data_IF_668050804238
#
_entry.id   IF_668050804238
#
_cell.length_a   1.000
_cell.length_b   1.000
_cell.length_c   1.000
_cell.angle_alpha   90.00
_cell.angle_beta   90.00
_cell.angle_gamma   90.00
#
_symmetry.space_group_name_H-M   'P 1'
#
loop_
_entity.id
_entity.type
_entity.pdbx_description
1 polymer ?
#
# COMPACT_ATOMS: atom_id res chain seq x y z
N UNK A 1 14.26 -14.45 -8.69
CA UNK A 1 13.19 -13.90 -7.75
C UNK A 1 13.44 -12.08 -8.61
N UNK A 2 12.06 -12.02 -8.24
CA UNK A 2 12.16 -10.23 -8.61
C UNK A 2 12.40 -9.19 -7.59
N UNK A 3 12.89 -10.06 -6.87
CA UNK A 3 13.71 -8.80 -5.38
C UNK A 3 14.83 -8.78 -5.52
N UNK A 4 15.86 -7.62 -5.92
CA UNK A 4 17.44 -7.88 -5.70
C UNK A 4 17.15 -6.91 -4.22
N UNK A 5 18.42 -7.82 -3.30
CA UNK A 5 18.19 -7.71 -2.28
C UNK A 5 20.37 -6.64 -2.20
N UNK A 6 19.66 -5.44 -1.49
CA UNK A 6 20.53 -4.67 -1.99
C UNK A 6 21.67 -4.02 -0.77
N UNK A 7 21.24 -4.18 0.61
CA UNK A 7 21.52 -3.74 1.68
C UNK A 7 21.24 -4.25 2.65
N UNK A 8 21.33 -5.11 3.69
CA UNK A 8 21.16 -5.36 4.96
C UNK A 8 21.82 -4.36 6.04
N UNK A 9 20.85 -4.15 6.70
CA UNK A 9 21.32 -2.90 8.08
C UNK A 9 20.54 -3.49 9.47
N UNK A 10 21.64 -4.14 9.80
CA UNK A 10 21.66 -4.73 11.33
C UNK A 10 22.26 -3.92 12.61
N UNK A 11 21.30 -4.00 13.08
CA UNK A 11 21.63 -2.97 14.26
C UNK A 11 21.46 -3.87 15.66
N UNK A 12 22.18 -4.09 16.75
CA UNK A 12 22.22 -4.54 17.66
C UNK A 12 21.97 -3.53 18.81
N UNK A 13 21.06 -3.65 19.80
CA UNK A 13 20.80 -2.79 21.19
C UNK A 13 20.55 -3.59 21.99
N UNK A 14 21.48 -3.10 23.38
CA UNK A 14 20.74 -3.13 24.52
C UNK A 14 20.12 -2.84 25.05
N UNK A 15 19.70 -2.71 26.33
CA UNK A 15 18.95 -1.93 27.11
C UNK A 15 19.23 -0.80 28.36
N UNK A 16 18.73 0.36 28.48
CA UNK A 16 19.18 1.18 29.05
C UNK A 16 19.76 1.14 30.84
N UNK A 17 20.54 0.27 31.17
CA UNK A 17 20.91 0.01 31.93
C UNK A 17 22.01 -1.05 32.17
N UNK A 18 22.93 -0.48 33.27
CA UNK A 18 24.19 -0.87 33.94
C UNK A 18 25.06 0.19 33.12
N UNK A 19 26.69 -0.62 32.74
CA UNK A 19 27.33 0.57 32.41
C UNK A 19 27.60 0.41 31.04
N UNK A 20 27.41 1.77 30.37
CA UNK A 20 28.32 2.20 28.75
C UNK A 20 29.11 0.78 28.26
N UNK A 21 29.80 0.43 28.68
CA UNK A 21 30.87 -0.56 28.07
C UNK A 21 30.30 -1.77 27.69
N UNK A 22 29.27 -2.73 29.18
CA UNK A 22 28.99 -3.48 29.33
C UNK A 22 27.56 -3.61 28.12
N UNK A 23 26.48 -2.49 28.00
CA UNK A 23 25.88 -2.11 27.05
C UNK A 23 26.75 -2.17 25.44
N UNK A 24 27.74 -1.59 25.26
CA UNK A 24 28.46 -1.21 24.20
C UNK A 24 28.91 -3.06 23.27
N UNK A 25 28.89 -4.01 24.45
CA UNK A 25 29.67 -5.38 24.22
C UNK A 25 28.46 -6.45 23.90
N UNK A 26 27.26 -6.09 24.57
CA UNK A 26 25.92 -6.85 24.76
C UNK A 26 25.36 -6.22 23.31
N UNK A 27 25.06 -4.72 23.00
CA UNK A 27 24.74 -4.42 21.74
C UNK A 27 25.33 -4.87 20.48
N UNK A 28 26.95 -4.97 20.42
CA UNK A 28 27.76 -5.81 19.45
C UNK A 28 27.30 -6.97 19.32
N UNK A 29 27.47 -7.49 20.63
CA UNK A 29 27.56 -9.05 20.43
C UNK A 29 25.90 -9.50 19.77
N UNK A 30 24.70 -8.56 19.88
CA UNK A 30 23.45 -9.33 19.52
C UNK A 30 23.67 -8.48 17.63
N UNK A 31 24.22 -7.85 17.22
CA UNK A 31 23.91 -7.33 15.72
C UNK A 31 25.10 -8.70 15.49
N UNK A 32 26.06 -8.97 15.63
CA UNK A 32 27.01 -10.10 14.95
C UNK A 32 26.24 -11.52 15.10
N UNK A 33 25.68 -11.94 16.29
CA UNK A 33 24.65 -12.90 16.22
C UNK A 33 23.82 -13.18 15.46
N UNK A 34 22.85 -11.97 14.92
CA UNK A 34 21.69 -11.69 13.87
C UNK A 34 22.85 -11.69 12.44
N UNK A 35 23.85 -11.61 12.31
CA UNK A 35 24.53 -10.86 11.12
C UNK A 35 25.03 -12.54 10.80
N UNK A 36 25.67 -13.48 11.39
CA UNK A 36 26.42 -14.63 11.43
C UNK A 36 25.00 -15.20 10.82
N UNK A 37 23.85 -15.40 11.96
CA UNK A 37 22.78 -16.46 11.54
C UNK A 37 22.61 -16.10 10.47
N UNK A 38 22.42 -14.81 9.69
CA UNK A 38 21.57 -14.97 7.99
C UNK A 38 22.73 -15.07 7.33
N UNK A 39 24.01 -14.76 7.59
CA UNK A 39 25.02 -15.27 6.70
C UNK A 39 25.21 -16.93 6.27
N UNK A 40 25.13 -17.32 7.80
CA UNK A 40 24.87 -18.91 7.34
C UNK A 40 23.33 -19.17 6.84
N UNK A 41 22.44 -18.92 6.56
CA UNK A 41 20.98 -19.11 6.34
C UNK A 41 20.88 -18.56 5.15
N UNK A 42 21.28 -17.70 4.24
CA UNK A 42 21.26 -17.10 3.07
C UNK A 42 22.86 -16.72 2.22
N UNK A 43 22.75 -17.13 1.30
CA UNK A 43 24.16 -16.68 0.37
C UNK A 43 23.94 -14.96 0.12
N UNK A 44 24.06 -14.42 0.76
CA UNK A 44 24.43 -12.85 0.83
C UNK A 44 25.62 -12.55 0.44
N UNK A 45 26.01 -11.40 -0.21
CA UNK A 45 27.87 -11.29 -0.61
C UNK A 45 27.94 -10.79 0.93
N UNK A 46 29.57 -10.47 1.37
CA UNK A 46 29.31 -9.95 2.75
C UNK A 46 29.38 -8.27 2.76
N UNK A 47 29.55 -7.86 1.70
CA UNK A 47 29.98 -6.28 1.73
C UNK A 47 28.12 -5.59 1.51
N UNK A 48 27.38 -6.53 1.41
CA UNK A 48 25.54 -6.63 1.31
C UNK A 48 25.35 -6.11 3.16
N UNK A 49 26.01 -6.50 4.15
CA UNK A 49 25.91 -6.87 5.86
C UNK A 49 26.17 -5.58 5.96
N UNK A 50 25.37 -4.13 6.70
CA UNK A 50 26.26 -3.11 7.13
C UNK A 50 25.75 -3.28 8.37
N UNK A 51 27.03 -3.50 9.69
CA UNK A 51 26.77 -3.93 10.68
C UNK A 51 26.63 -2.63 11.63
N UNK A 52 25.80 -1.89 12.22
CA UNK A 52 25.41 -0.75 13.25
C UNK A 52 25.51 -1.19 14.55
N UNK A 53 26.18 -1.19 15.88
CA UNK A 53 26.36 -0.63 17.43
C UNK A 53 25.62 0.11 18.05
N UNK A 54 24.57 -0.18 18.21
CA UNK A 54 23.12 0.83 18.51
C UNK A 54 23.62 1.20 20.00
N UNK A 55 24.64 0.53 21.10
CA UNK A 55 24.16 1.22 22.65
C UNK A 55 23.26 0.74 22.98
N UNK A 56 22.69 1.92 23.85
CA UNK A 56 21.38 1.64 24.63
C UNK A 56 19.96 1.96 23.54
N UNK A 57 19.08 1.49 23.87
CA UNK A 57 17.96 1.74 23.21
C UNK A 57 16.96 2.69 23.62
N UNK A 58 17.55 4.10 23.31
CA UNK A 58 17.11 4.84 24.30
C UNK A 58 15.67 5.48 22.90
N UNK A 59 16.08 5.19 22.03
CA UNK A 59 14.41 5.72 20.65
C UNK A 59 13.64 4.50 20.83
N UNK A 60 13.96 3.38 21.53
CA UNK A 60 12.70 2.09 21.35
C UNK A 60 11.93 2.36 22.88
N UNK A 61 13.07 2.85 23.75
CA UNK A 61 12.36 3.26 25.11
C UNK A 61 11.34 4.33 25.10
N UNK A 62 11.81 5.26 24.60
CA UNK A 62 10.48 6.36 23.71
C UNK A 62 9.43 6.22 23.30
N UNK A 63 9.46 5.17 22.31
CA UNK A 63 8.66 4.75 21.68
C UNK A 63 7.68 3.53 22.30
N UNK A 64 8.35 2.45 23.33
CA UNK A 64 7.49 1.81 24.17
C UNK A 64 6.53 2.54 24.80
N UNK A 65 7.12 3.75 25.55
CA UNK A 65 6.49 4.76 26.59
C UNK A 65 5.36 5.69 26.04
N UNK A 66 5.41 5.26 24.61
CA UNK A 66 4.00 6.17 23.93
C UNK A 66 2.88 5.28 24.05
N UNK A 67 2.81 3.54 23.74
CA UNK A 67 1.70 2.71 24.47
C UNK A 67 1.56 2.51 25.56
N UNK A 68 1.99 2.65 26.71
CA UNK A 68 2.02 2.57 28.27
C UNK A 68 1.25 3.62 29.20
N UNK A 69 0.66 3.27 30.20
CA UNK A 69 0.48 4.18 31.17
C UNK A 69 1.95 3.79 31.90
N UNK A 70 2.36 5.55 32.23
CA UNK A 70 3.26 4.42 33.36
C UNK A 70 3.04 6.29 34.35
N UNK A 71 3.32 5.82 35.89
CA UNK A 71 3.56 6.86 36.74
C UNK A 71 4.88 7.57 36.72
N UNK A 72 4.71 9.28 36.45
CA UNK A 72 5.53 10.14 36.05
C UNK A 72 6.08 9.85 34.71
N UNK A 73 5.13 9.73 34.04
CA UNK A 73 5.30 9.50 32.38
C UNK A 73 6.39 10.43 31.61
N UNK A 74 5.84 11.50 32.00
CA UNK A 74 6.10 12.99 31.51
C UNK A 74 7.29 13.47 31.64
N UNK A 75 8.06 13.17 32.86
CA UNK A 75 9.07 13.62 33.74
C UNK A 75 9.73 12.77 33.09
N UNK A 76 9.62 11.68 33.20
CA UNK A 76 10.59 10.26 32.68
C UNK A 76 11.17 10.39 30.83
N UNK A 77 9.61 11.11 30.19
CA UNK A 77 10.33 11.49 28.74
C UNK A 77 11.04 12.71 28.43
N UNK A 78 10.95 13.63 29.65
CA UNK A 78 11.71 14.62 29.83
C UNK A 78 13.31 14.87 29.58
N UNK A 79 13.57 13.96 31.02
CA UNK A 79 15.20 13.23 30.72
C UNK A 79 15.45 12.73 29.80
N UNK A 80 14.46 11.54 29.40
CA UNK A 80 15.10 10.32 27.83
C UNK A 80 14.94 12.05 26.35
N UNK A 81 14.70 12.92 26.88
CA UNK A 81 14.64 13.77 25.34
C UNK A 81 15.65 14.53 25.60
N UNK A 82 15.64 14.87 26.66
CA UNK A 82 16.53 16.70 27.18
C UNK A 82 17.90 16.11 27.87
N UNK A 83 18.52 14.85 28.42
CA UNK A 83 19.55 14.84 29.10
C UNK A 83 20.33 14.46 28.19
N UNK A 84 21.38 14.48 27.75
CA UNK A 84 22.31 13.58 26.82
C UNK A 84 23.04 12.34 27.59
N UNK A 85 22.77 11.27 27.35
CA UNK A 85 23.45 9.91 27.19
C UNK A 85 24.45 10.42 28.42
N UNK A 86 25.39 10.65 27.56
CA UNK A 86 26.78 10.74 28.42
C UNK A 86 27.16 12.04 29.91
N UNK A 87 26.14 12.29 30.15
CA UNK A 87 26.07 13.01 31.02
C UNK A 87 24.38 12.65 32.50
N UNK A 88 24.39 11.19 32.16
CA UNK A 88 23.72 10.61 33.10
C UNK A 88 22.71 10.15 33.15
N UNK A 89 22.09 10.20 32.08
CA UNK A 89 20.43 10.33 31.73
C UNK A 89 20.21 8.52 32.52
N UNK A 90 20.52 8.06 32.64
CA UNK A 90 20.09 6.34 33.52
C UNK A 90 19.98 7.01 35.18
N UNK A 91 21.28 7.94 35.13
CA UNK A 91 21.02 8.06 36.77
C UNK A 91 20.26 9.06 37.13
N UNK A 92 19.50 9.81 36.33
CA UNK A 92 18.94 11.08 36.37
C UNK A 92 17.70 10.28 36.89
N UNK A 93 17.20 8.92 35.76
CA UNK A 93 15.99 8.23 36.21
C UNK A 93 16.12 7.13 36.97
N UNK A 94 17.30 6.99 37.77
CA UNK A 94 17.13 6.21 39.42
C UNK A 94 17.35 7.14 40.55
N UNK A 95 17.46 8.39 39.97
CA UNK A 95 16.85 9.34 41.38
C UNK A 95 15.37 10.03 40.93
N UNK A 96 14.88 10.10 39.87
CA UNK A 96 13.38 10.43 39.99
C UNK A 96 12.43 9.73 40.94
N UNK A 97 11.72 10.45 41.78
CA UNK A 97 10.82 9.73 42.30
C UNK A 97 11.48 8.31 43.45
N UNK A 98 12.49 8.65 43.50
CA UNK A 98 13.35 7.33 44.57
C UNK A 98 13.62 6.48 43.98
N UNK A 99 13.46 6.59 42.58
CA UNK A 99 13.79 5.21 41.49
C UNK A 99 12.53 4.04 41.19
N UNK A 100 11.31 4.93 41.24
CA UNK A 100 9.77 4.60 41.61
C UNK A 100 9.60 3.99 40.05
N UNK A 101 9.65 5.06 38.73
CA UNK A 101 9.67 4.77 37.08
C UNK A 101 10.49 3.80 37.26
N UNK A 102 12.46 4.43 37.25
CA UNK A 102 13.40 3.90 37.32
C UNK A 102 12.89 1.69 37.45
N UNK A 103 12.62 1.78 38.35
CA UNK A 103 11.82 -0.03 38.63
C UNK A 103 11.29 -0.17 37.92
N UNK A 104 10.42 0.09 37.64
CA UNK A 104 9.10 -0.30 36.77
C UNK A 104 9.64 -0.44 35.39
N UNK A 105 10.24 0.80 34.88
CA UNK A 105 11.29 0.68 33.39
C UNK A 105 11.87 -0.83 33.52
N UNK A 106 12.59 -1.20 34.54
CA UNK A 106 14.06 -2.29 34.28
C UNK A 106 13.22 -3.47 34.26
N UNK A 107 11.76 -3.92 35.20
CA UNK A 107 10.89 -5.27 35.40
C UNK A 107 10.64 -5.18 34.06
N UNK A 108 9.80 -4.12 33.54
CA UNK A 108 8.16 -4.74 32.63
C UNK A 108 8.80 -4.09 31.25
N UNK A 109 10.38 -3.11 30.96
CA UNK A 109 9.95 -2.59 29.66
C UNK A 109 11.47 -2.75 29.44
N UNK A 110 12.58 -2.67 29.83
CA UNK A 110 14.14 -2.95 29.47
C UNK A 110 14.02 -4.45 29.12
N UNK A 111 13.78 -5.15 29.43
CA UNK A 111 14.18 -6.69 29.02
C UNK A 111 13.70 -6.80 27.26
N UNK A 112 12.70 -5.83 26.74
CA UNK A 112 11.64 -6.01 25.21
C UNK A 112 12.39 -4.98 24.51
N UNK A 113 13.48 -4.21 24.76
CA UNK A 113 14.37 -3.04 24.34
C UNK A 113 16.14 -4.12 24.36
N UNK A 114 15.55 -5.25 24.30
CA UNK A 114 17.28 -5.87 24.11
C UNK A 114 17.01 -6.79 22.53
N UNK A 115 17.28 -5.98 21.76
CA UNK A 115 16.44 -6.48 19.87
C UNK A 115 17.98 -6.46 19.61
N UNK A 116 18.19 -7.15 18.39
CA UNK A 116 18.92 -6.98 17.17
C UNK A 116 17.71 -6.54 16.01
N UNK A 117 17.56 -5.35 15.23
CA UNK A 117 17.23 -5.09 13.82
C UNK A 117 17.64 -5.31 12.94
N UNK A 118 17.42 -5.92 11.66
CA UNK A 118 17.71 -5.98 9.99
C UNK A 118 16.41 -5.28 9.43
N UNK A 119 16.94 -4.03 9.24
CA UNK A 119 16.61 -3.72 7.68
C UNK A 119 16.79 -3.99 6.50
N UNK A 120 15.90 -4.90 5.40
CA UNK A 120 16.27 -4.84 4.03
C UNK A 120 15.85 -4.30 3.24
N UNK A 121 17.16 -3.36 2.80
CA UNK A 121 16.81 -2.80 1.64
C UNK A 121 17.19 -3.43 0.26
N UNK A 122 15.84 -3.74 -1.05
CA UNK A 122 15.57 -4.18 -1.73
C UNK A 122 14.86 -3.44 -3.28
N UNK A 123 15.65 -4.18 -3.95
CA UNK A 123 14.66 -3.63 -5.11
C UNK A 123 13.76 -4.25 -5.75
N UNK A 124 12.52 -4.23 -5.89
CA UNK A 124 11.31 -5.17 -7.06
C UNK A 124 11.61 -4.07 -8.53
N UNK A 125 11.92 -6.03 -9.21
CA UNK A 125 12.08 -5.49 -10.39
C UNK A 125 10.44 -5.48 -10.91
N UNK A 126 10.22 -5.00 -11.66
CA UNK A 126 8.73 -5.15 -12.93
C UNK A 126 8.92 -6.33 -13.73
N UNK A 127 8.07 -7.29 -13.45
CA UNK A 127 7.75 -8.26 -14.36
C UNK A 127 7.90 -7.92 -16.42
N UNK A 128 8.78 -8.88 -16.88
CA UNK A 128 8.10 -8.85 -18.07
C UNK A 128 6.51 -9.19 -18.26
N UNK A 129 6.35 -9.08 -19.69
CA UNK A 129 4.68 -9.27 -20.23
C UNK A 129 4.36 -10.59 -20.27
N UNK A 130 5.55 -11.74 -20.48
CA UNK A 130 5.33 -13.01 -20.40
C UNK A 130 5.34 -13.67 -18.63
N UNK A 131 6.47 -13.01 -17.88
CA UNK A 131 5.94 -13.49 -16.79
C UNK A 131 5.26 -12.95 -15.86
N UNK A 132 4.58 -11.69 -16.09
CA UNK A 132 3.28 -11.14 -15.37
C UNK A 132 1.95 -12.06 -15.93
N UNK A 133 2.01 -13.05 -17.21
CA UNK A 133 1.04 -13.75 -17.71
C UNK A 133 0.76 -14.87 -16.69
N UNK A 134 2.10 -15.57 -16.40
CA UNK A 134 2.02 -16.48 -15.29
C UNK A 134 1.86 -15.73 -13.99
N UNK A 135 2.19 -15.45 -13.56
CA UNK A 135 2.35 -14.58 -11.83
C UNK A 135 0.68 -13.98 -11.84
N UNK A 136 -0.04 -14.14 -12.67
CA UNK A 136 -1.52 -13.06 -12.51
C UNK A 136 -2.44 -14.04 -12.03
N UNK A 137 -1.96 -15.64 -12.96
CA UNK A 137 -2.95 -16.76 -12.68
C UNK A 137 -2.45 -17.32 -10.85
N UNK A 138 -1.50 -16.99 -10.33
CA UNK A 138 -0.81 -17.74 -8.94
C UNK A 138 -0.89 -16.84 -7.65
N UNK A 139 -0.33 -15.21 -8.30
CA UNK A 139 0.00 -14.95 -7.11
C UNK A 139 -0.23 -13.23 -7.56
N UNK A 140 -1.41 -12.91 -8.39
CA UNK A 140 -2.15 -11.61 -8.85
C UNK A 140 -1.57 -10.14 -8.10
N UNK A 141 -1.46 -10.48 -6.65
CA UNK A 141 -1.22 -9.38 -5.75
C UNK A 141 0.17 -9.09 -5.71
N UNK A 142 1.19 -9.57 -6.14
CA UNK A 142 2.96 -9.49 -6.94
C UNK A 142 2.84 -8.55 -8.09
N UNK A 143 1.71 -8.63 -8.65
CA UNK A 143 1.71 -7.40 -9.84
C UNK A 143 1.13 -5.94 -9.39
N UNK A 144 1.58 -5.09 -10.19
CA UNK A 144 1.44 -3.29 -10.50
C UNK A 144 0.34 -3.31 -11.18
N UNK A 145 -0.48 -2.73 -10.95
CA UNK A 145 -1.65 -2.73 -11.42
C UNK A 145 -1.45 -2.05 -13.40
N UNK A 146 -0.25 -1.05 -13.37
CA UNK A 146 0.41 -1.43 -15.11
C UNK A 146 0.83 -2.83 -15.22
N UNK A 147 1.12 -3.47 -14.64
CA UNK A 147 1.56 -4.82 -15.15
C UNK A 147 0.25 -5.83 -15.68
N UNK A 148 -0.52 -5.35 -14.87
CA UNK A 148 -1.80 -5.87 -15.39
C UNK A 148 -2.36 -5.88 -16.69
N UNK A 149 -2.54 -4.64 -16.92
CA UNK A 149 -2.94 -3.75 -17.92
C UNK A 149 -1.85 -4.32 -19.26
N UNK A 150 -0.56 -4.53 -18.47
CA UNK A 150 0.21 -4.49 -20.08
C UNK A 150 0.06 -6.21 -20.41
N UNK A 151 -0.13 -6.85 -19.26
CA UNK A 151 -0.58 -8.20 -19.82
C UNK A 151 -2.28 -8.16 -20.25
N UNK A 152 -3.05 -7.33 -20.02
CA UNK A 152 -4.24 -7.43 -20.38
C UNK A 152 -4.29 -6.85 -22.17
N UNK A 153 -3.78 -6.03 -22.05
CA UNK A 153 -3.06 -5.22 -23.55
C UNK A 153 -2.15 -6.51 -24.82
N UNK A 154 -2.43 -7.79 -24.33
CA UNK A 154 -1.69 -8.76 -24.98
C UNK A 154 -3.12 -9.81 -25.41
N UNK A 155 -4.59 -9.49 -25.07
CA UNK A 155 -5.46 -10.07 -25.41
C UNK A 155 -6.06 -9.43 -26.31
N UNK A 156 -7.19 -9.78 -27.21
CA UNK A 156 -7.96 -9.09 -27.83
C UNK A 156 -8.96 -8.25 -27.02
N UNK A 157 -9.19 -7.22 -27.74
CA UNK A 157 -9.83 -6.38 -26.65
C UNK A 157 -11.92 -6.97 -26.91
N UNK A 158 -11.86 -6.72 -25.37
CA UNK A 158 -13.64 -7.70 -25.60
C UNK A 158 -13.03 -9.08 -25.62
N UNK A 159 -12.38 -9.84 -25.75
CA UNK A 159 -12.07 -10.97 -25.14
C UNK A 159 -12.20 -11.38 -23.41
N UNK A 160 -12.76 -13.05 -23.41
CA UNK A 160 -13.39 -12.88 -21.82
C UNK A 160 -11.63 -13.10 -20.85
N UNK A 161 -10.45 -13.43 -21.61
CA UNK A 161 -9.09 -13.02 -20.95
C UNK A 161 -9.00 -11.87 -20.77
N UNK A 162 -9.73 -10.42 -21.87
CA UNK A 162 -9.17 -9.26 -21.67
C UNK A 162 -9.93 -8.80 -20.33
N UNK A 163 -11.59 -9.66 -20.29
CA UNK A 163 -12.14 -8.90 -19.45
C UNK A 163 -11.68 -9.54 -17.91
N UNK A 164 -11.25 -10.47 -17.71
CA UNK A 164 -10.81 -11.55 -16.57
C UNK A 164 -9.72 -10.57 -15.63
N UNK A 165 -9.08 -10.01 -16.95
CA UNK A 165 -7.60 -9.06 -16.27
C UNK A 165 -8.06 -8.01 -15.38
N UNK A 166 -9.55 -6.76 -15.92
CA UNK A 166 -9.79 -5.91 -15.18
C UNK A 166 -10.52 -6.17 -14.01
N UNK A 167 -11.32 -7.70 -13.78
CA UNK A 167 -11.59 -8.03 -12.35
C UNK A 167 -10.80 -8.45 -11.17
N UNK A 168 -9.57 -8.88 -11.86
CA UNK A 168 -8.34 -9.28 -11.27
C UNK A 168 -7.77 -8.10 -10.83
N UNK A 169 -7.74 -7.08 -11.52
CA UNK A 169 -6.85 -5.47 -11.41
C UNK A 169 -7.95 -5.04 -10.16
N UNK A 170 -9.14 -4.81 -10.23
CA UNK A 170 -9.75 -4.11 -9.08
C UNK A 170 -10.23 -5.12 -7.54
N UNK A 171 -10.00 -6.18 -7.82
CA UNK A 171 -9.52 -7.25 -6.83
C UNK A 171 -8.76 -7.05 -6.15
N UNK A 172 -7.24 -6.52 -6.78
CA UNK A 172 -5.98 -6.35 -6.18
C UNK A 172 -5.76 -4.73 -5.56
N UNK A 173 -6.53 -3.89 -6.38
CA UNK A 173 -6.73 -2.59 -6.06
C UNK A 173 -7.88 -1.82 -6.25
N UNK A 174 -8.65 -2.08 -4.96
CA UNK A 174 -10.11 -1.72 -4.70
C UNK A 174 -10.00 -0.08 -4.99
N UNK A 175 -9.40 0.78 -4.25
CA UNK A 175 -9.17 1.88 -4.39
C UNK A 175 -8.67 2.75 -5.56
N UNK A 176 -8.07 2.11 -6.54
CA UNK A 176 -7.81 2.55 -7.50
C UNK A 176 -9.16 3.06 -8.84
N UNK A 177 -8.97 4.56 -8.75
CA UNK A 177 -10.15 5.08 -9.77
C UNK A 177 -10.22 4.33 -11.38
N UNK A 178 -8.63 4.22 -11.53
CA UNK A 178 -8.08 3.56 -12.67
C UNK A 178 -9.10 1.92 -13.34
N UNK A 179 -8.75 1.16 -12.19
CA UNK A 179 -9.53 -0.34 -12.03
C UNK A 179 -10.38 -0.28 -12.03
N UNK A 180 -11.26 0.85 -11.44
CA UNK A 180 -12.86 0.40 -11.15
C UNK A 180 -13.82 1.11 -12.28
N UNK A 181 -12.81 1.80 -12.71
CA UNK A 181 -13.50 2.75 -14.56
C UNK A 181 -13.37 1.32 -15.46
N UNK A 182 -12.26 0.87 -15.70
CA UNK A 182 -11.79 -0.54 -16.55
C UNK A 182 -12.88 -1.67 -15.99
N UNK A 183 -12.58 -1.86 -14.77
CA UNK A 183 -13.95 -2.83 -14.53
C UNK A 183 -15.28 -2.49 -14.95
N UNK A 184 -15.46 -1.79 -14.41
CA UNK A 184 -16.88 -1.22 -14.83
C UNK A 184 -17.09 -1.05 -16.59
N UNK A 185 -16.44 -0.40 -17.11
CA UNK A 185 -16.59 -0.84 -19.03
C UNK A 185 -16.62 -2.37 -19.05
N UNK A 186 -15.87 -3.04 -18.56
CA UNK A 186 -15.68 -4.63 -18.55
C UNK A 186 -17.62 -5.34 -18.22
N UNK A 187 -17.66 -4.70 -17.27
CA UNK A 187 -18.91 -5.48 -16.81
C UNK A 187 -19.90 -4.33 -17.62
N UNK A 188 -20.22 -3.36 -18.22
CA UNK A 188 -20.98 -3.00 -18.87
C UNK A 188 -21.12 -3.62 -20.42
N UNK A 189 -19.77 -3.99 -20.97
CA UNK A 189 -19.83 -4.96 -22.56
C UNK A 189 -20.50 -6.30 -21.84
N UNK A 190 -20.74 -6.61 -20.85
CA UNK A 190 -21.58 -7.69 -20.69
C UNK A 190 -22.60 -7.75 -19.92
N UNK A 191 -23.20 -6.47 -20.10
CA UNK A 191 -24.82 -6.15 -19.89
C UNK A 191 -25.25 -6.05 -18.37
N UNK A 192 -23.75 -5.80 -17.07
CA UNK A 192 -23.87 -6.36 -15.93
C UNK A 192 -23.79 -5.34 -15.09
N UNK A 193 -25.26 -4.68 -15.29
CA UNK A 193 -25.72 -3.10 -14.70
C UNK A 193 -25.32 -2.98 -13.55
N UNK A 194 -25.50 -4.04 -12.40
CA UNK A 194 -25.09 -3.57 -10.87
C UNK A 194 -23.85 -3.91 -10.64
N UNK A 195 -22.59 -5.09 -11.27
CA UNK A 195 -21.32 -4.82 -10.99
C UNK A 195 -20.71 -3.28 -11.54
N UNK A 196 -21.03 -2.71 -12.88
CA UNK A 196 -20.65 -1.60 -13.53
C UNK A 196 -20.99 -0.15 -12.43
N UNK A 197 -22.41 -0.26 -12.07
CA UNK A 197 -22.55 0.65 -11.03
C UNK A 197 -22.16 0.64 -9.62
N UNK A 198 -21.70 -0.47 -9.45
CA UNK A 198 -20.75 -0.36 -7.99
C UNK A 198 -19.37 0.12 -8.20
N UNK A 199 -18.67 -1.06 -9.29
CA UNK A 199 -17.65 -0.11 -9.55
C UNK A 199 -17.44 1.33 -9.75
N UNK A 200 -18.65 2.04 -10.76
CA UNK A 200 -18.37 3.47 -10.50
C UNK A 200 -18.71 4.27 -9.33
N UNK A 201 -19.84 3.54 -8.72
CA UNK A 201 -19.78 4.14 -6.90
C UNK A 201 -18.35 4.20 -6.24
N UNK A 202 -17.11 3.38 -6.89
CA UNK A 202 -15.77 3.70 -6.00
C UNK A 202 -15.17 4.90 -6.76
N UNK A 203 -15.83 5.90 -7.80
CA UNK A 203 -15.13 6.52 -8.30
C UNK A 203 -14.85 8.13 -7.98
N UNK A 204 -14.04 8.58 -7.63
CA UNK A 204 -14.60 9.99 -7.25
C UNK A 204 -14.72 11.13 -8.18
N UNK A 205 -16.50 11.17 -7.77
CA UNK A 205 -17.18 11.72 -9.16
C UNK A 205 -16.31 13.35 -9.53
N UNK A 206 -16.10 13.84 -7.96
CA UNK A 206 -15.78 14.90 -8.49
C UNK A 206 -14.44 15.58 -9.14
N UNK A 207 -13.89 14.38 -9.31
CA UNK A 207 -12.67 14.65 -10.23
C UNK A 207 -13.00 14.60 -11.54
N UNK A 208 -14.01 14.29 -12.35
CA UNK A 208 -14.49 15.06 -13.22
C UNK A 208 -13.53 13.83 -14.71
N UNK A 209 -13.38 12.76 -14.28
CA UNK A 209 -12.84 11.77 -15.20
C UNK A 209 -13.32 11.74 -16.70
N UNK A 210 -12.47 11.96 -17.66
CA UNK A 210 -13.78 11.83 -19.15
C UNK A 210 -13.72 10.59 -19.47
N UNK A 211 -13.13 9.25 -18.83
CA UNK A 211 -13.31 7.91 -19.13
C UNK A 211 -14.18 7.10 -17.74
N UNK A 212 -14.58 8.32 -16.33
CA UNK A 212 -15.39 7.69 -15.74
C UNK A 212 -17.16 8.70 -16.18
N UNK A 213 -16.57 9.59 -16.43
CA UNK A 213 -18.01 10.49 -17.54
C UNK A 213 -19.02 9.26 -18.60
N UNK A 214 -17.51 8.88 -19.47
CA UNK A 214 -18.52 8.42 -20.50
C UNK A 214 -18.95 7.00 -20.03
N UNK A 215 -17.85 5.87 -19.22
CA UNK A 215 -19.06 4.75 -18.77
C UNK A 215 -20.05 5.18 -18.09
N UNK A 216 -20.19 6.08 -17.24
CA UNK A 216 -21.29 6.38 -16.72
C UNK A 216 -22.65 6.70 -17.79
N UNK A 217 -22.37 7.42 -18.58
CA UNK A 217 -23.36 7.89 -19.98
C UNK A 217 -23.80 6.51 -20.39
N UNK A 218 -22.81 5.11 -20.41
CA UNK A 218 -22.82 4.52 -21.06
C UNK A 218 -23.80 3.41 -20.31
N UNK A 219 -23.74 3.51 -18.94
CA UNK A 219 -24.60 2.76 -17.74
C UNK A 219 -25.68 3.34 -17.89
N UNK A 220 -26.16 4.48 -17.97
CA UNK A 220 -27.41 5.50 -18.32
C UNK A 220 -28.27 4.92 -19.00
N UNK A 221 -27.03 5.24 -20.47
CA UNK A 221 -27.66 4.77 -21.37
C UNK A 221 -28.83 3.25 -21.83
N UNK A 222 -27.87 2.00 -21.40
CA UNK A 222 -28.29 0.94 -20.64
C UNK A 222 -29.33 1.14 -19.96
N UNK A 223 -29.31 1.65 -19.16
CA UNK A 223 -30.53 1.50 -18.02
C UNK A 223 -32.09 2.83 -18.67
N UNK A 224 -31.77 3.08 -20.00
CA UNK A 224 -33.22 3.83 -20.69
C UNK A 224 -33.01 5.62 -19.74
N UNK A 225 -32.10 6.14 -18.94
CA UNK A 225 -32.47 7.39 -18.75
C UNK A 225 -31.14 8.25 -19.76
N UNK A 226 -31.62 8.33 -20.61
CA UNK A 226 -31.54 9.25 -22.01
C UNK A 226 -30.84 10.43 -22.07
N UNK A 227 -31.40 11.22 -20.82
CA UNK A 227 -31.24 12.50 -20.25
C UNK A 227 -29.69 12.91 -19.60
N UNK A 228 -29.88 11.97 -18.36
CA UNK A 228 -28.67 11.14 -17.43
C UNK A 228 -27.42 11.12 -18.66
N UNK A 229 -28.04 10.03 -19.40
CA UNK A 229 -26.21 9.65 -20.28
C UNK A 229 -26.02 10.90 -21.15
N UNK A 230 -27.12 11.43 -21.93
CA UNK A 230 -26.28 12.78 -22.76
C UNK A 230 -25.46 13.65 -21.96
N UNK A 231 -25.92 13.94 -20.89
CA UNK A 231 -24.92 15.02 -19.88
C UNK A 231 -23.55 14.28 -19.04
N UNK A 232 -23.68 13.04 -18.94
CA UNK A 232 -22.25 12.74 -19.13
C UNK A 232 -21.17 11.98 -20.16
N UNK A 233 -22.17 11.47 -21.30
CA UNK A 233 -21.12 11.51 -22.93
C UNK A 233 -20.95 12.75 -23.40
N UNK A 234 -21.66 14.03 -23.45
CA UNK A 234 -21.36 15.58 -23.27
C UNK A 234 -20.19 15.97 -22.98
N UNK A 235 -19.68 15.72 -21.54
CA UNK A 235 -18.85 16.30 -20.84
C UNK A 235 -17.94 15.34 -21.12
N UNK A 236 -17.60 14.11 -21.17
CA UNK A 236 -16.52 13.29 -22.03
C UNK A 236 -15.85 13.79 -23.32
N UNK A 237 -16.71 13.66 -23.88
CA UNK A 237 -16.91 14.83 -25.53
C UNK A 237 -15.90 15.89 -25.36
N UNK A 238 -16.65 16.54 -24.55
CA UNK A 238 -15.80 18.48 -24.17
C UNK A 238 -14.59 17.99 -23.53
N UNK A 239 -14.45 16.80 -22.60
CA UNK A 239 -13.24 17.05 -22.26
C UNK A 239 -12.02 16.00 -22.98
N UNK A 240 -12.08 15.44 -25.15
CA UNK A 240 -11.51 14.95 -25.59
C UNK A 240 -11.37 13.92 -25.61
N UNK A 241 -12.57 13.36 -24.55
CA UNK A 241 -12.42 11.29 -25.39
C UNK A 241 -13.13 11.74 -26.29
N UNK A 242 -12.55 10.52 -27.61
CA UNK A 242 -13.42 10.45 -28.58
C UNK A 242 -13.81 9.22 -29.06
N UNK A 243 -13.84 8.39 -27.77
CA UNK A 243 -15.12 7.40 -27.38
C UNK A 243 -16.48 7.88 -27.33
N UNK A 244 -16.33 8.91 -27.05
CA UNK A 244 -17.83 9.27 -26.17
C UNK A 244 -18.84 10.14 -27.47
N UNK A 245 -18.22 10.01 -28.44
CA UNK A 245 -18.71 10.65 -29.87
C UNK A 245 -19.33 9.47 -30.34
N UNK A 246 -19.01 8.28 -30.25
CA UNK A 246 -19.26 7.00 -30.82
C UNK A 246 -20.31 6.16 -30.02
N UNK A 247 -20.40 6.92 -28.59
CA UNK A 247 -21.63 6.62 -27.72
C UNK A 247 -22.61 7.44 -27.51
N UNK A 248 -22.35 8.77 -28.00
CA UNK A 248 -23.27 9.91 -28.47
C UNK A 248 -24.14 9.44 -29.66
N UNK A 249 -23.60 9.12 -30.51
CA UNK A 249 -24.57 8.58 -31.90
C UNK A 249 -25.07 7.69 -31.10
N UNK A 250 -25.08 6.40 -30.59
CA UNK A 250 -25.51 5.23 -30.24
C UNK A 250 -26.72 5.64 -29.06
N UNK A 251 -26.62 6.61 -28.35
CA UNK A 251 -27.85 7.40 -28.05
C UNK A 251 -28.73 7.83 -28.53
N UNK A 252 -28.75 8.50 -29.54
CA UNK A 252 -29.69 9.38 -30.45
C UNK A 252 -30.36 7.88 -31.37
N UNK A 253 -29.74 6.68 -31.80
CA UNK A 253 -30.22 5.78 -32.40
C UNK A 253 -31.09 5.15 -31.28
N UNK A 254 -30.60 4.77 -30.41
CA UNK A 254 -31.65 4.10 -29.45
C UNK A 254 -32.85 5.23 -28.81
N UNK A 255 -32.83 6.25 -28.89
CA UNK A 255 -33.95 6.97 -28.70
C UNK A 255 -34.70 7.15 -29.40
N UNK A 256 -34.27 7.21 -31.05
CA UNK A 256 -35.46 7.34 -31.77
C UNK A 256 -36.21 6.07 -32.31
N UNK A 257 -35.32 4.60 -31.62
CA UNK A 257 -35.77 3.47 -31.61
C UNK A 257 -37.08 3.24 -30.85
N UNK A 258 -36.84 3.65 -29.58
CA UNK A 258 -37.90 3.96 -28.33
C UNK A 258 -39.04 4.73 -28.72
N UNK A 259 -38.78 5.78 -29.42
CA UNK A 259 -40.00 7.16 -30.12
C UNK A 259 -40.78 6.53 -31.06
N UNK A 260 -40.10 5.21 -32.04
CA UNK A 260 -40.81 4.43 -32.96
C UNK A 260 -41.61 3.42 -32.47
N UNK A 261 -40.69 2.91 -31.16
CA UNK A 261 -41.58 1.69 -30.33
C UNK A 261 -43.21 1.67 -29.46
N UNK A 262 -42.66 3.10 -28.99
CA UNK A 262 -44.05 4.03 -28.21
C UNK A 262 -44.72 4.37 -29.41
N UNK A 263 -44.95 4.66 -30.59
CA UNK A 263 -45.67 5.20 -32.13
C UNK A 263 -46.25 3.83 -32.27
N UNK A 264 -45.70 2.79 -32.08
CA UNK A 264 -46.54 2.13 -32.96
C UNK A 264 -47.09 0.92 -31.69
N UNK A 265 -46.62 1.28 -30.30
CA UNK A 265 -47.27 0.15 -29.57
C UNK A 265 -48.75 0.91 -29.16
N UNK A 266 -49.66 2.01 -29.72
CA UNK A 266 -50.68 2.51 -29.47
C UNK A 266 -51.77 2.31 -30.37
#
# INVERSE_FOLDING_TARGET
PNVKVNRLDIIGYASPEGTLAANKRLSEGRAMALRDYLAYRYDFPRNQYYIVFGGENWDGLEKALETIELEYKDEVLDIIRNIPIEKGRETKLMQLHGGTPYRYLLKYIFPSLRVAICKVNYEVRDFSVEEAKEIIKTRPQNLSLNEMFLVANTYPTGSQEFIDMFETAVRMYPQSEIANINAATAALSRNELVSAERYLGMVNSNKNLPEYNNAMGILMLMKGDYESSKKYLKFAEQSGLDAARGNLEELVRKKANAAKMKKNGK
#
